data_IF_373994540850
#
_entry.id   IF_373994540850
#
_cell.length_a   1.000
_cell.length_b   1.000
_cell.length_c   1.000
_cell.angle_alpha   90.00
_cell.angle_beta   90.00
_cell.angle_gamma   90.00
#
_symmetry.space_group_name_H-M   'P 1'
#
loop_
_entity.id
_entity.type
_entity.pdbx_description
1 polymer ?
#
# COMPACT_ATOMS: atom_id res chain seq x y z
N UNK A 1 34.55 3.45 -16.99
CA UNK A 1 34.59 2.37 -15.59
C UNK A 1 32.96 2.29 -15.64
N UNK A 2 32.80 1.15 -15.93
CA UNK A 2 31.49 0.39 -16.12
C UNK A 2 31.03 0.63 -14.25
N UNK A 3 30.05 1.49 -13.50
CA UNK A 3 29.81 1.60 -12.01
C UNK A 3 29.12 -0.10 -11.74
N UNK A 4 29.57 -0.71 -11.06
CA UNK A 4 29.16 -1.74 -10.81
C UNK A 4 27.97 -1.35 -9.63
N UNK A 5 26.49 -1.18 -10.56
CA UNK A 5 25.51 -1.25 -10.20
C UNK A 5 25.29 -2.08 -9.24
N UNK A 6 25.35 -1.88 -8.18
CA UNK A 6 24.81 -2.61 -6.82
C UNK A 6 24.18 -4.01 -6.69
N UNK A 7 24.57 -5.49 -7.34
CA UNK A 7 23.22 -6.29 -7.52
C UNK A 7 22.23 -6.46 -6.54
N UNK A 8 22.83 -5.71 -5.17
CA UNK A 8 21.42 -5.04 -3.84
C UNK A 8 20.82 -4.46 -4.68
N UNK A 9 21.02 -2.94 -5.28
CA UNK A 9 20.02 -2.18 -5.11
C UNK A 9 18.61 -2.88 -6.75
N UNK A 10 19.62 -3.61 -7.66
CA UNK A 10 19.00 -4.46 -8.24
C UNK A 10 18.02 -5.25 -7.45
N UNK A 11 17.99 -6.10 -7.06
CA UNK A 11 17.08 -6.90 -6.61
C UNK A 11 16.15 -6.19 -5.22
N UNK A 12 16.87 -5.63 -4.78
CA UNK A 12 15.88 -4.62 -3.83
C UNK A 12 14.73 -3.96 -5.20
N UNK A 13 15.50 -2.84 -6.42
CA UNK A 13 14.34 -2.36 -7.06
C UNK A 13 13.23 -3.99 -8.12
N UNK A 14 13.41 -4.90 -8.22
CA UNK A 14 13.01 -6.15 -8.77
C UNK A 14 11.99 -6.52 -7.50
N UNK A 15 12.02 -6.65 -6.16
CA UNK A 15 11.54 -6.97 -4.96
C UNK A 15 9.83 -5.68 -4.80
N UNK A 16 10.27 -4.69 -4.99
CA UNK A 16 9.50 -3.27 -5.28
C UNK A 16 8.95 -3.32 -5.96
N UNK A 17 9.15 -3.55 -7.12
CA UNK A 17 8.05 -3.62 -8.05
C UNK A 17 7.41 -5.24 -8.53
N UNK A 18 7.67 -6.48 -7.97
CA UNK A 18 7.40 -7.45 -8.06
C UNK A 18 6.10 -7.99 -6.74
N UNK A 19 7.08 -7.84 -5.94
CA UNK A 19 6.35 -8.07 -4.26
C UNK A 19 5.44 -7.01 -4.14
N UNK A 20 5.94 -5.68 -3.58
CA UNK A 20 5.22 -4.54 -3.23
C UNK A 20 4.68 -3.64 -4.22
N UNK A 21 4.55 -4.18 -5.51
CA UNK A 21 3.57 -3.71 -6.62
C UNK A 21 4.24 -1.95 -6.96
N UNK A 22 4.58 -2.22 -6.85
CA UNK A 22 5.21 -0.39 -7.24
C UNK A 22 5.22 0.06 -8.50
N UNK A 23 5.38 1.30 -9.04
CA UNK A 23 5.49 1.30 -10.49
C UNK A 23 6.61 1.69 -10.07
N UNK A 24 7.37 2.25 -11.94
CA UNK A 24 8.68 2.33 -11.91
C UNK A 24 8.94 3.88 -11.67
N UNK A 25 8.15 4.36 -11.32
CA UNK A 25 7.94 6.11 -11.36
C UNK A 25 8.36 5.91 -9.21
N UNK A 26 7.37 4.91 -8.88
CA UNK A 26 7.80 5.00 -7.04
C UNK A 26 8.96 4.09 -6.88
N UNK A 27 9.20 3.20 -7.83
CA UNK A 27 10.46 2.42 -7.88
C UNK A 27 12.01 3.56 -7.93
N UNK A 28 11.54 4.70 -8.82
CA UNK A 28 12.64 4.82 -9.33
C UNK A 28 13.09 6.02 -8.06
N UNK A 29 11.62 6.43 -7.36
CA UNK A 29 11.80 7.23 -5.97
C UNK A 29 12.59 6.69 -4.89
N UNK A 30 12.21 5.04 -4.62
CA UNK A 30 12.25 4.51 -3.30
C UNK A 30 14.20 4.03 -3.62
N UNK A 31 15.01 3.88 -4.59
CA UNK A 31 15.79 3.75 -5.25
C UNK A 31 17.05 4.23 -5.59
N UNK A 32 16.42 5.57 -6.35
CA UNK A 32 17.74 6.71 -6.89
C UNK A 32 17.64 5.97 -8.52
N UNK A 33 17.43 4.68 -9.10
CA UNK A 33 17.48 4.52 -9.98
C UNK A 33 16.62 5.07 -11.13
N UNK A 34 17.38 5.40 -12.33
CA UNK A 34 16.16 6.05 -13.46
C UNK A 34 14.97 5.12 -13.98
N UNK A 35 14.38 5.65 -14.11
CA UNK A 35 12.81 4.72 -14.22
C UNK A 35 13.40 4.17 -16.14
N UNK A 36 14.37 4.80 -16.86
CA UNK A 36 14.75 3.69 -18.07
C UNK A 36 15.70 2.55 -17.44
N UNK A 37 16.38 2.92 -16.91
CA UNK A 37 16.98 1.66 -15.98
C UNK A 37 16.47 0.37 -15.64
N UNK A 38 15.29 1.11 -14.85
CA UNK A 38 14.34 0.38 -14.49
C UNK A 38 14.07 -1.00 -15.35
N UNK A 39 13.23 -0.09 -16.39
CA UNK A 39 12.67 -0.87 -17.19
C UNK A 39 13.34 -1.92 -18.23
N UNK A 40 14.67 -1.35 -18.22
CA UNK A 40 15.97 -2.26 -19.29
C UNK A 40 16.09 -3.30 -18.28
N UNK A 41 16.39 -3.60 -16.78
CA UNK A 41 16.27 -4.62 -15.90
C UNK A 41 15.02 -5.60 -15.94
N UNK A 42 13.78 -4.56 -15.91
CA UNK A 42 12.73 -5.66 -15.87
C UNK A 42 12.47 -6.24 -17.29
N UNK A 43 12.89 -6.24 -18.58
CA UNK A 43 12.90 -7.02 -19.72
C UNK A 43 14.09 -8.40 -20.03
N UNK A 44 15.24 -7.63 -18.87
CA UNK A 44 16.17 -8.67 -19.21
C UNK A 44 16.00 -9.81 -17.81
N UNK A 45 15.29 -9.89 -16.54
CA UNK A 45 14.76 -10.28 -15.82
C UNK A 45 13.53 -10.83 -15.84
N UNK A 46 12.61 -10.46 -17.08
CA UNK A 46 10.85 -10.63 -16.78
C UNK A 46 10.33 -10.38 -15.73
N UNK A 47 10.54 -8.92 -14.82
CA UNK A 47 9.84 -8.48 -14.07
C UNK A 47 8.39 -8.48 -13.94
N UNK A 48 7.72 -8.51 -15.08
CA UNK A 48 6.20 -8.33 -15.41
C UNK A 48 5.67 -9.87 -15.44
N UNK A 49 6.28 -10.93 -15.74
CA UNK A 49 6.04 -11.95 -15.59
C UNK A 49 6.04 -12.67 -14.76
N UNK A 50 7.18 -12.47 -13.63
CA UNK A 50 7.24 -12.57 -12.19
C UNK A 50 5.98 -11.94 -11.41
N UNK A 51 5.87 -10.98 -11.59
CA UNK A 51 4.88 -10.26 -10.98
C UNK A 51 3.65 -10.72 -11.43
N UNK A 52 3.64 -11.14 -12.02
CA UNK A 52 1.88 -12.13 -12.39
C UNK A 52 1.65 -13.83 -11.97
N UNK A 53 2.95 -13.86 -11.60
CA UNK A 53 3.50 -15.24 -11.11
C UNK A 53 3.01 -15.18 -9.79
N UNK A 54 3.65 -13.99 -9.38
CA UNK A 54 3.79 -13.66 -7.72
C UNK A 54 2.28 -13.35 -7.14
N UNK A 55 1.49 -12.66 -7.98
CA UNK A 55 0.10 -12.48 -7.52
C UNK A 55 -0.86 -13.70 -7.70
N UNK A 56 -0.50 -14.53 -8.81
CA UNK A 56 -1.32 -15.93 -8.64
C UNK A 56 -1.27 -17.10 -8.01
N UNK A 57 0.24 -16.61 -7.39
CA UNK A 57 0.66 -17.78 -5.87
C UNK A 57 0.14 -17.03 -4.55
N UNK A 58 0.19 -15.75 -4.82
CA UNK A 58 -0.56 -15.28 -3.56
C UNK A 58 -2.22 -15.25 -3.76
N UNK A 59 -2.57 -15.27 -4.88
CA UNK A 59 -4.33 -15.46 -5.11
C UNK A 59 -4.47 -16.81 -4.21
N UNK A 60 -3.37 -17.94 -4.79
CA UNK A 60 -3.99 -19.36 -4.70
C UNK A 60 -3.55 -19.71 -3.24
N UNK A 61 -2.36 -19.32 -3.04
CA UNK A 61 -2.43 -19.47 -1.25
C UNK A 61 -3.19 -18.73 -0.12
N UNK A 62 -3.91 -17.92 -0.65
CA UNK A 62 -4.73 -17.41 0.08
C UNK A 62 -6.12 -18.56 -0.18
N UNK A 63 -6.30 -18.98 -1.27
CA UNK A 63 -7.83 -19.80 -1.28
C UNK A 63 -7.33 -21.16 -0.51
N UNK A 64 -5.91 -21.37 -0.58
CA UNK A 64 -5.44 -22.88 0.26
C UNK A 64 -5.61 -22.42 1.63
N UNK A 65 -5.16 -21.22 2.11
CA UNK A 65 -5.58 -21.14 3.75
C UNK A 65 -7.01 -21.03 4.07
N UNK A 66 -7.75 -20.03 3.13
CA UNK A 66 -9.21 -20.21 3.69
C UNK A 66 -9.73 -21.48 3.38
N UNK A 67 -9.38 -22.98 2.78
CA UNK A 67 -9.49 -23.99 2.78
C UNK A 67 -8.98 -24.99 4.24
N UNK A 68 -8.14 -24.61 4.06
CA UNK A 68 -7.24 -24.90 5.77
C UNK A 68 -7.84 -24.38 6.87
N UNK A 69 -8.51 -23.01 6.91
CA UNK A 69 -9.06 -22.78 8.49
C UNK A 69 -10.05 -22.92 8.54
N UNK A 70 -11.15 -23.25 7.17
CA UNK A 70 -12.35 -24.36 7.27
C UNK A 70 -12.44 -25.84 7.36
N UNK A 71 -10.98 -26.12 7.14
CA UNK A 71 -11.31 -27.57 7.73
C UNK A 71 -10.68 -27.91 8.93
N UNK A 72 -9.82 -26.71 9.73
CA UNK A 72 -9.33 -26.81 11.32
C UNK A 72 -10.64 -26.29 11.67
N UNK A 73 -11.36 -25.06 11.42
CA UNK A 73 -12.20 -25.23 12.43
C UNK A 73 -13.53 -26.69 12.54
N UNK A 74 -13.70 -27.13 11.03
CA UNK A 74 -14.67 -27.96 11.32
C UNK A 74 -14.34 -29.24 12.26
N UNK A 75 -12.70 -29.59 11.95
CA UNK A 75 -12.18 -30.48 13.11
C UNK A 75 -11.89 -30.28 14.74
N UNK A 76 -11.90 -28.87 14.64
CA UNK A 76 -11.90 -28.48 16.06
C UNK A 76 -13.42 -28.16 16.59
N UNK A 77 -14.58 -28.05 15.98
CA UNK A 77 -15.99 -28.19 16.50
C UNK A 77 -16.35 -29.96 16.70
N UNK A 78 -15.94 -30.68 15.43
CA UNK A 78 -16.39 -31.88 15.95
C UNK A 78 -15.59 -32.36 17.06
N UNK A 79 -14.30 -32.94 17.33
CA UNK A 79 -13.80 -33.35 18.38
C UNK A 79 -13.59 -32.92 20.24
N UNK A 80 -14.41 -31.27 19.84
CA UNK A 80 -14.12 -30.21 21.35
C UNK A 80 -12.96 -30.36 21.93
N UNK A 81 -11.85 -30.52 21.02
CA UNK A 81 -10.24 -30.72 21.57
C UNK A 81 -9.79 -29.05 21.84
N UNK A 82 -9.93 -29.06 23.22
CA UNK A 82 -8.84 -27.39 23.09
C UNK A 82 -8.19 -26.74 22.44
N UNK A 83 -6.90 -28.15 22.17
CA UNK A 83 -5.57 -27.63 21.29
C UNK A 83 -5.28 -27.39 20.01
N UNK A 84 -7.29 -28.03 19.22
CA UNK A 84 -7.18 -27.83 18.12
C UNK A 84 -7.90 -26.78 17.55
N UNK A 85 -8.48 -26.57 18.39
CA UNK A 85 -10.03 -25.15 18.59
C UNK A 85 -8.33 -23.87 18.78
N UNK A 86 -7.36 -23.94 20.01
CA UNK A 86 -6.54 -23.00 19.63
C UNK A 86 -5.58 -23.11 18.68
N UNK A 87 -5.09 -24.09 17.57
CA UNK A 87 -4.36 -24.08 16.63
C UNK A 87 -5.84 -23.47 15.33
N UNK A 88 -6.52 -24.05 15.45
CA UNK A 88 -7.58 -22.80 14.35
C UNK A 88 -8.31 -21.62 14.12
N UNK A 89 -7.77 -20.94 15.78
CA UNK A 89 -8.19 -20.04 15.67
C UNK A 89 -6.72 -19.35 15.70
N UNK A 90 -5.44 -19.55 15.81
CA UNK A 90 -4.11 -19.55 15.25
C UNK A 90 -4.09 -19.08 14.15
N UNK A 91 -4.76 -19.78 12.43
CA UNK A 91 -4.71 -19.62 11.74
C UNK A 91 -6.12 -18.55 11.14
N UNK A 92 -6.76 -18.75 11.95
CA UNK A 92 -7.90 -17.76 11.63
C UNK A 92 -7.41 -16.27 12.14
N UNK A 93 -6.64 -16.23 12.89
CA UNK A 93 -5.71 -14.89 13.36
C UNK A 93 -4.62 -14.20 12.44
N UNK A 94 -3.92 -15.11 11.71
CA UNK A 94 -3.01 -14.48 10.70
C UNK A 94 -3.74 -14.66 9.56
N UNK A 95 -4.93 -14.79 9.34
CA UNK A 95 -5.04 -14.41 7.88
C UNK A 95 -6.22 -13.38 8.22
N UNK A 96 -6.70 -12.96 9.17
CA UNK A 96 -7.45 -11.29 9.54
C UNK A 96 -6.02 -10.65 9.41
N UNK A 97 -4.91 -11.09 10.31
CA UNK A 97 -4.20 -9.90 10.05
C UNK A 97 -2.85 -9.78 8.85
N UNK A 98 -3.00 -10.47 7.76
CA UNK A 98 -3.14 -10.20 6.47
C UNK A 98 -3.67 -10.05 5.62
N UNK A 99 -5.45 -9.87 5.56
CA UNK A 99 -6.47 -8.97 4.90
C UNK A 99 -5.95 -7.54 5.14
N UNK A 100 -6.18 -7.08 6.84
CA UNK A 100 -5.79 -6.08 7.17
C UNK A 100 -4.40 -5.18 6.64
N UNK A 101 -3.21 -6.13 6.71
CA UNK A 101 -2.08 -5.31 5.34
C UNK A 101 -2.80 -5.26 4.10
N UNK A 102 -3.23 -6.00 3.30
CA UNK A 102 -3.42 -5.64 2.42
C UNK A 102 -4.41 -4.97 2.06
N UNK A 103 -5.58 -4.48 2.73
CA UNK A 103 -6.13 -3.49 3.12
C UNK A 103 -5.47 -1.97 3.15
N UNK A 104 -4.58 -1.98 4.19
CA UNK A 104 -3.58 -0.90 4.22
C UNK A 104 -2.85 -0.80 2.99
N UNK A 105 -2.32 -1.36 2.32
CA UNK A 105 -1.83 -1.33 1.38
C UNK A 105 -2.26 -0.71 -0.10
N UNK A 106 -3.72 -1.00 -0.39
CA UNK A 106 -4.73 -0.69 -0.83
C UNK A 106 -4.90 1.06 -1.10
N UNK A 107 -4.80 1.28 0.00
CA UNK A 107 -5.54 2.56 0.34
C UNK A 107 -3.79 3.25 0.72
N UNK A 108 -2.95 3.20 0.38
CA UNK A 108 -1.67 4.79 0.35
C UNK A 108 -2.60 5.56 -0.43
N UNK A 109 -3.01 6.32 -0.05
CA UNK A 109 -4.04 7.86 -0.15
C UNK A 109 -2.96 8.64 0.22
N UNK A 110 -2.34 9.76 -0.76
CA UNK A 110 -1.91 10.47 -0.60
C UNK A 110 -2.75 11.58 0.02
N UNK A 111 -2.77 11.70 1.20
CA UNK A 111 -3.99 12.57 2.53
C UNK A 111 -3.61 13.74 2.12
N UNK A 112 -2.20 14.18 2.42
CA UNK A 112 -1.31 15.95 2.57
C UNK A 112 -1.97 16.18 0.82
N UNK A 113 -2.34 15.59 -0.62
CA UNK A 113 -2.42 15.88 -1.75
C UNK A 113 -3.95 16.25 -1.75
N UNK A 114 -4.84 15.10 -1.57
CA UNK A 114 -6.45 15.14 -1.39
C UNK A 114 -6.54 16.57 -0.75
N UNK A 115 -6.17 16.81 0.74
CA UNK A 115 -6.74 17.55 0.87
C UNK A 115 -6.42 19.23 0.57
N UNK A 116 -4.98 19.50 0.13
CA UNK A 116 -5.12 20.48 -1.33
C UNK A 116 -5.53 20.32 -2.71
N UNK A 117 -6.06 19.28 -2.75
CA UNK A 117 -7.03 19.59 -3.94
C UNK A 117 -8.47 20.24 -3.02
N UNK A 118 -9.08 19.07 -1.98
CA UNK A 118 -10.24 19.50 -1.68
C UNK A 118 -10.03 21.37 -1.05
N UNK A 119 -9.33 21.56 -0.54
CA UNK A 119 -9.20 23.06 -0.07
C UNK A 119 -9.17 23.86 -1.58
N UNK A 120 -8.27 23.55 -3.02
CA UNK A 120 -8.74 24.48 -3.86
C UNK A 120 -9.96 24.69 -4.58
N UNK A 121 -10.78 23.00 -4.52
CA UNK A 121 -11.93 23.13 -4.42
C UNK A 121 -12.72 23.72 -4.19
N UNK A 122 -12.78 23.85 -2.77
CA UNK A 122 -13.32 24.92 -2.00
C UNK A 122 -13.24 26.43 -2.28
N UNK A 123 -11.83 26.90 -2.58
CA UNK A 123 -11.26 27.75 -3.03
C UNK A 123 -12.41 28.47 -4.25
N UNK A 124 -12.35 27.53 -5.48
CA UNK A 124 -13.16 27.85 -6.46
C UNK A 124 -15.24 28.26 -6.66
N UNK A 125 -14.96 26.83 -5.54
CA UNK A 125 -16.55 27.14 -5.12
C UNK A 125 -17.00 28.96 -4.74
N UNK A 126 -16.36 29.15 -3.60
CA UNK A 126 -16.71 30.06 -2.58
C UNK A 126 -16.42 31.47 -2.80
N UNK A 127 -15.31 31.53 -4.67
CA UNK A 127 -15.52 32.30 -5.46
C UNK A 127 -16.61 32.55 -5.93
N UNK A 128 -17.48 31.82 -6.51
CA UNK A 128 -18.41 32.12 -7.47
C UNK A 128 -19.71 31.71 -6.43
N UNK A 129 -19.87 31.46 -5.16
CA UNK A 129 -21.14 31.36 -4.33
C UNK A 129 -20.92 32.52 -3.21
N UNK A 130 -19.83 33.00 -2.71
CA UNK A 130 -19.39 33.38 -1.71
C UNK A 130 -18.72 34.05 -1.51
N UNK A 131 -17.95 35.28 -1.79
CA UNK A 131 -16.89 35.90 -2.17
C UNK A 131 -16.25 36.61 -0.91
N UNK A 132 -17.11 37.13 0.03
CA UNK A 132 -16.48 37.09 1.60
C UNK A 132 -16.66 35.91 2.14
N UNK A 133 -16.88 34.89 2.08
CA UNK A 133 -16.40 33.46 2.76
C UNK A 133 -15.09 33.20 1.98
N UNK A 134 -14.59 33.37 0.69
CA UNK A 134 -13.52 33.19 0.39
C UNK A 134 -12.28 34.21 0.81
N UNK A 135 -12.89 35.08 1.04
CA UNK A 135 -11.65 35.69 1.87
C UNK A 135 -11.40 35.69 3.12
N UNK A 136 -12.45 34.94 4.06
CA UNK A 136 -12.16 34.52 5.59
C UNK A 136 -11.52 33.16 5.03
N UNK A 137 -11.66 32.60 4.55
CA UNK A 137 -10.94 31.18 4.22
C UNK A 137 -9.62 31.67 3.79
N UNK A 138 -8.40 32.16 2.65
CA UNK A 138 -7.87 32.88 2.65
C UNK A 138 -6.98 33.38 3.67
N UNK A 139 -7.56 34.14 4.66
CA UNK A 139 -6.89 35.19 5.60
C UNK A 139 -6.34 33.61 6.63
N UNK A 140 -7.06 32.51 6.87
CA UNK A 140 -7.06 30.95 7.82
C UNK A 140 -6.37 29.80 7.31
N UNK A 141 -5.89 30.04 5.67
CA UNK A 141 -5.24 28.65 5.27
C UNK A 141 -4.05 28.40 5.58
N UNK A 142 -3.34 29.42 5.61
CA UNK A 142 -1.85 28.65 6.52
C UNK A 142 -2.41 27.93 7.89
N UNK A 143 -3.35 28.47 8.54
CA UNK A 143 -3.66 28.07 10.00
C UNK A 143 -4.65 26.65 9.81
N UNK A 144 -5.02 26.80 8.93
CA UNK A 144 -5.76 25.28 8.16
C UNK A 144 -4.93 24.48 8.00
N UNK A 145 -3.86 24.84 6.99
CA UNK A 145 -2.48 23.51 6.58
C UNK A 145 -1.90 23.26 8.17
N UNK A 146 -1.20 24.14 8.55
CA UNK A 146 -0.36 23.84 10.05
C UNK A 146 -1.06 22.71 10.91
N UNK A 147 -2.47 23.18 11.05
CA UNK A 147 -3.44 22.12 12.23
C UNK A 147 -3.23 20.75 11.42
N UNK A 148 -3.89 20.89 10.38
CA UNK A 148 -3.93 19.80 9.51
C UNK A 148 -2.79 18.56 9.69
N UNK A 149 -1.43 19.81 8.96
CA UNK A 149 0.28 19.14 9.24
C UNK A 149 0.27 18.33 10.87
N UNK A 150 -0.02 19.02 11.60
CA UNK A 150 -0.23 18.65 13.21
C UNK A 150 -0.52 17.60 13.47
N UNK A 151 -2.36 17.33 13.01
CA UNK A 151 -2.39 16.02 13.43
C UNK A 151 -2.31 15.17 12.72
N UNK A 152 -2.11 14.80 11.72
CA UNK A 152 -0.87 13.75 10.86
C UNK A 152 0.07 13.50 10.85
N UNK A 153 1.11 14.47 11.45
CA UNK A 153 2.38 13.59 11.90
C UNK A 153 2.33 12.94 13.30
N UNK A 154 1.23 13.03 13.88
CA UNK A 154 1.62 12.35 15.49
C UNK A 154 0.55 11.06 15.04
N UNK A 155 -0.13 10.57 14.03
CA UNK A 155 -0.31 9.64 13.31
C UNK A 155 0.13 8.46 12.50
N UNK A 156 1.65 8.90 12.37
CA UNK A 156 2.52 7.97 11.62
C UNK A 156 3.88 7.04 12.14
#
# INVERSE_FOLDING_TARGET
MAQEIDLQIRFEAEDLYVEARKTYEQVSEATGVSVTQLKRWSKESNWRQKRVEHLKNKRTLKEQLVKLRDAMLKKAVDSKDPQKAYAALKVVKLQMDSEKKDAVEIVEVDRPKIFLEDMEFIAETLKDVDPQGLKVFSRNFDVIVNRFKEQHAQAS
#
